data_IF_905776520060
#
_entry.id   IF_905776520060
#
_cell.length_a   1.000
_cell.length_b   1.000
_cell.length_c   1.000
_cell.angle_alpha   90.00
_cell.angle_beta   90.00
_cell.angle_gamma   90.00
#
_symmetry.space_group_name_H-M   'P 1'
#
loop_
_entity.id
_entity.type
_entity.pdbx_description
1 polymer ?
#
# COMPACT_ATOMS: atom_id res chain seq x y z
N UNK A 1 4.88 6.79 -22.08
CA UNK A 1 3.87 6.67 -20.99
C UNK A 1 2.77 7.20 -22.11
N UNK A 2 1.84 6.75 -22.24
CA UNK A 2 0.44 7.38 -22.68
C UNK A 2 -0.49 7.83 -21.25
N UNK A 3 -1.16 8.53 -21.80
CA UNK A 3 -2.23 9.36 -20.77
C UNK A 3 -2.84 8.23 -20.01
N UNK A 4 -2.88 7.29 -20.21
CA UNK A 4 -4.07 6.13 -19.22
C UNK A 4 -2.60 5.23 -18.25
N UNK A 5 -1.72 4.98 -18.89
CA UNK A 5 -0.29 4.27 -18.46
C UNK A 5 -0.39 4.72 -17.23
N UNK A 6 -0.44 3.86 -15.67
CA UNK A 6 0.09 4.31 -14.52
C UNK A 6 1.25 3.67 -14.43
N UNK A 7 1.54 1.99 -14.46
CA UNK A 7 3.00 1.63 -14.17
C UNK A 7 3.05 0.85 -15.52
N UNK A 8 4.90 0.96 -15.76
CA UNK A 8 5.36 0.53 -17.03
C UNK A 8 6.47 -0.22 -16.87
N UNK A 9 6.44 -1.28 -16.72
CA UNK A 9 7.86 -2.48 -16.81
C UNK A 9 8.39 -2.68 -17.76
N UNK A 10 9.69 -2.44 -18.32
CA UNK A 10 10.14 -2.71 -19.02
C UNK A 10 11.23 -3.99 -19.48
N UNK A 11 11.36 -4.77 -19.79
CA UNK A 11 12.53 -5.83 -19.39
C UNK A 11 13.16 -5.86 -17.90
N UNK A 12 12.34 -5.94 -16.70
CA UNK A 12 12.32 -5.61 -15.76
C UNK A 12 12.79 -7.00 -14.98
N UNK A 13 14.05 -7.05 -14.26
CA UNK A 13 14.74 -8.12 -13.41
C UNK A 13 14.66 -7.82 -11.91
N UNK A 14 13.97 -8.35 -10.97
CA UNK A 14 13.94 -8.13 -9.44
C UNK A 14 13.97 -9.36 -8.87
N UNK A 15 14.81 -9.04 -7.41
CA UNK A 15 15.63 -10.29 -6.46
C UNK A 15 16.34 -9.30 -5.69
N UNK A 16 16.80 -10.06 -4.92
CA UNK A 16 17.49 -10.00 -3.64
C UNK A 16 19.25 -10.46 -3.67
N UNK A 17 20.23 -9.65 -3.44
CA UNK A 17 21.32 -10.24 -3.14
C UNK A 17 22.14 -10.82 -4.32
N UNK A 18 22.02 -10.45 -5.81
CA UNK A 18 21.76 -10.57 -6.48
C UNK A 18 21.41 -11.81 -7.24
N UNK A 19 20.70 -12.30 -6.75
CA UNK A 19 20.30 -13.37 -7.05
C UNK A 19 18.35 -12.82 -7.78
N UNK A 20 18.52 -13.09 -9.39
CA UNK A 20 16.89 -12.86 -10.04
C UNK A 20 15.86 -13.69 -9.04
N UNK A 21 14.92 -13.32 -8.94
CA UNK A 21 13.61 -13.91 -8.94
C UNK A 21 12.52 -13.91 -9.69
N UNK A 22 12.12 -12.89 -10.21
CA UNK A 22 11.67 -12.46 -11.78
C UNK A 22 12.77 -11.92 -12.62
N UNK A 23 12.14 -12.05 -14.37
CA UNK A 23 13.44 -11.58 -15.03
C UNK A 23 12.80 -11.52 -16.22
N UNK A 24 13.39 -10.69 -17.19
CA UNK A 24 12.33 -10.49 -18.22
C UNK A 24 11.01 -9.91 -18.45
N UNK A 25 10.51 -9.65 -17.29
CA UNK A 25 9.15 -8.45 -16.82
C UNK A 25 8.41 -7.66 -17.94
N UNK A 26 7.74 -8.00 -18.67
CA UNK A 26 7.20 -6.80 -19.71
C UNK A 26 5.65 -6.88 -18.71
N UNK A 27 5.39 -5.00 -18.34
CA UNK A 27 3.95 -5.06 -17.41
C UNK A 27 3.16 -3.52 -17.91
N UNK A 28 2.37 -3.59 -18.15
CA UNK A 28 1.86 -2.21 -18.00
C UNK A 28 0.49 -2.21 -17.41
N UNK A 29 0.36 -1.68 -16.35
CA UNK A 29 -0.90 -1.49 -15.71
C UNK A 29 -1.19 0.42 -16.00
N UNK A 30 -2.82 0.06 -16.66
CA UNK A 30 -3.80 1.30 -16.67
C UNK A 30 -4.55 1.79 -16.04
N UNK A 31 -5.01 2.98 -15.88
CA UNK A 31 -6.01 3.53 -14.97
C UNK A 31 -7.36 2.35 -15.24
N UNK A 32 -7.89 2.05 -14.62
CA UNK A 32 -9.28 1.63 -14.35
C UNK A 32 -9.10 -0.01 -14.27
N UNK A 33 -7.73 -0.31 -14.56
CA UNK A 33 -7.28 -2.54 -14.14
C UNK A 33 -7.66 -2.71 -12.92
N UNK A 34 -7.81 -4.01 -13.33
CA UNK A 34 -8.07 -4.86 -12.29
C UNK A 34 -6.72 -5.91 -12.42
N UNK A 35 -5.46 -5.92 -11.72
CA UNK A 35 -4.67 -6.47 -11.81
C UNK A 35 -4.71 -8.14 -11.00
N UNK A 36 -4.56 -9.15 -11.30
CA UNK A 36 -4.60 -10.23 -10.22
C UNK A 36 -3.15 -11.18 -10.82
N UNK A 37 -2.60 -11.38 -9.47
CA UNK A 37 -1.45 -12.14 -9.91
C UNK A 37 -1.08 -13.37 -8.80
N UNK A 38 -1.80 -14.58 -9.60
CA UNK A 38 -1.38 -15.88 -9.07
C UNK A 38 -0.23 -16.31 -9.44
N UNK A 39 -0.32 -17.50 -8.32
CA UNK A 39 1.12 -18.35 -8.36
C UNK A 39 1.67 -18.80 -7.67
N UNK A 40 2.68 -20.28 -7.38
CA UNK A 40 2.99 -20.61 -6.24
C UNK A 40 3.57 -19.73 -5.08
N UNK A 41 3.67 -20.29 -4.05
CA UNK A 41 4.19 -19.53 -2.91
C UNK A 41 5.98 -20.00 -3.43
N UNK A 42 6.19 -18.77 -3.01
CA UNK A 42 8.23 -18.33 -3.68
C UNK A 42 7.32 -17.59 -4.88
N UNK A 43 7.09 -17.87 -5.79
CA UNK A 43 6.52 -17.69 -7.32
C UNK A 43 7.05 -16.14 -7.43
N UNK A 44 7.95 -15.36 -6.57
CA UNK A 44 7.89 -13.82 -6.64
C UNK A 44 6.76 -12.98 -6.89
N UNK A 45 5.83 -13.60 -6.79
CA UNK A 45 4.97 -12.80 -6.49
C UNK A 45 4.65 -11.07 -5.38
N UNK A 46 5.00 -11.78 -3.86
CA UNK A 46 5.46 -10.43 -3.56
C UNK A 46 6.77 -9.56 -3.60
N UNK A 47 7.84 -9.82 -4.38
CA UNK A 47 8.87 -9.46 -4.97
C UNK A 47 8.23 -8.36 -6.22
N UNK A 48 7.51 -8.64 -7.28
CA UNK A 48 6.89 -7.99 -7.49
C UNK A 48 6.17 -6.62 -7.41
N UNK A 49 5.44 -6.73 -6.75
CA UNK A 49 4.36 -6.43 -5.69
C UNK A 49 4.93 -4.99 -5.08
N UNK A 50 6.72 -5.52 -4.29
CA UNK A 50 7.49 -4.45 -3.84
C UNK A 50 7.84 -3.73 -5.36
N UNK A 51 8.55 -4.45 -6.19
CA UNK A 51 9.24 -3.36 -7.15
C UNK A 51 7.75 -2.64 -7.65
N UNK A 52 6.70 -3.24 -8.58
CA UNK A 52 5.62 -2.27 -7.99
C UNK A 52 6.00 -0.72 -7.49
N UNK A 53 5.49 -1.14 -6.67
CA UNK A 53 5.73 -0.20 -5.12
C UNK A 53 7.49 0.82 -4.99
N UNK A 54 8.14 0.49 -5.71
CA UNK A 54 9.13 1.71 -5.60
C UNK A 54 10.35 0.10 -4.26
N UNK A 55 9.50 -0.29 -3.67
CA UNK A 55 10.21 -0.77 -2.26
C UNK A 55 11.63 -1.22 -2.67
N UNK A 56 11.53 -2.00 -4.04
CA UNK A 56 13.05 -2.85 -4.25
C UNK A 56 13.22 -2.09 -5.35
N UNK A 57 14.36 -1.95 -5.42
CA UNK A 57 14.97 -1.25 -7.30
C UNK A 57 15.27 -2.61 -8.35
N UNK A 58 14.92 -2.07 -9.33
CA UNK A 58 15.05 -3.49 -10.92
C UNK A 58 16.56 -3.95 -10.64
N UNK A 59 17.01 -5.20 -10.79
CA UNK A 59 18.57 -5.22 -11.48
C UNK A 59 18.70 -5.05 -12.59
N UNK A 60 17.71 -5.29 -13.48
CA UNK A 60 17.50 -4.68 -14.90
C UNK A 60 16.49 -4.42 -15.23
N UNK A 61 16.29 -3.61 -16.51
CA UNK A 61 14.85 -2.60 -16.83
C UNK A 61 14.57 -1.38 -16.00
N UNK A 62 13.50 -1.07 -16.63
CA UNK A 62 12.75 0.04 -15.89
C UNK A 62 11.49 -0.27 -15.48
N UNK A 63 11.32 0.26 -14.58
CA UNK A 63 10.00 0.54 -13.61
C UNK A 63 9.35 2.04 -13.77
N UNK A 64 8.72 3.13 -14.58
CA UNK A 64 8.36 4.35 -14.75
C UNK A 64 6.70 4.15 -14.07
N UNK A 65 6.61 4.99 -13.00
CA UNK A 65 5.55 5.82 -12.81
C UNK A 65 4.73 6.78 -13.34
N UNK A 66 3.66 6.78 -13.26
CA UNK A 66 3.00 8.43 -14.11
C UNK A 66 3.15 9.40 -12.89
N UNK A 67 3.26 10.55 -13.31
CA UNK A 67 3.69 11.88 -12.60
C UNK A 67 2.42 11.55 -11.49
N UNK A 68 0.91 11.11 -11.91
CA UNK A 68 -0.23 11.38 -10.88
C UNK A 68 0.50 10.27 -9.70
N UNK A 69 1.17 8.99 -9.57
CA UNK A 69 1.80 8.30 -8.94
C UNK A 69 2.94 8.50 -7.64
N UNK A 70 3.59 9.56 -8.25
CA UNK A 70 4.66 10.45 -7.20
C UNK A 70 4.02 10.58 -5.89
N UNK A 71 4.78 10.55 -5.27
CA UNK A 71 4.64 10.84 -3.77
C UNK A 71 3.19 10.49 -2.29
N UNK A 72 3.87 9.41 -2.57
CA UNK A 72 2.60 7.96 -1.61
C UNK A 72 1.14 8.19 -2.08
N UNK A 73 0.74 8.11 -3.67
CA UNK A 73 -0.40 8.03 -4.14
C UNK A 73 -0.64 6.44 -4.28
N UNK A 74 -0.04 5.54 -4.04
CA UNK A 74 -0.14 4.16 -4.00
C UNK A 74 -0.50 3.63 -2.52
N UNK A 75 -1.61 3.42 -2.31
CA UNK A 75 -2.15 2.89 -1.22
C UNK A 75 -1.68 1.08 -1.01
N UNK A 76 -0.78 0.64 -0.28
CA UNK A 76 -0.68 -0.67 -0.01
C UNK A 76 -1.00 -1.20 1.46
N UNK A 77 -1.91 -2.72 1.11
CA UNK A 77 -2.45 -3.84 2.26
C UNK A 77 -1.49 -4.51 2.06
N UNK A 78 -0.28 -4.77 3.28
CA UNK A 78 0.86 -5.72 3.11
C UNK A 78 -0.46 -6.95 4.19
N UNK A 79 -0.37 -8.29 3.84
CA UNK A 79 -0.60 -9.54 4.42
C UNK A 79 -0.07 -9.19 5.88
N UNK A 80 -1.43 -8.97 6.92
CA UNK A 80 -1.15 -8.93 8.25
C UNK A 80 -0.69 -10.07 9.00
N UNK A 81 0.80 -9.67 9.68
CA UNK A 81 1.23 -10.87 10.58
C UNK A 81 0.30 -10.59 12.49
N UNK A 82 0.61 -11.46 12.83
CA UNK A 82 0.05 -11.59 14.17
C UNK A 82 0.43 -10.31 14.97
N UNK A 83 1.83 -10.67 15.08
CA UNK A 83 2.03 -8.64 16.08
C UNK A 83 1.44 -7.50 15.38
N UNK A 84 0.72 -7.59 14.19
CA UNK A 84 0.37 -6.42 13.69
C UNK A 84 -1.21 -6.33 13.88
N UNK A 85 -1.93 -7.62 14.63
CA UNK A 85 -3.07 -7.66 14.91
C UNK A 85 -3.42 -7.38 16.14
N UNK A 86 -2.09 -7.31 17.04
CA UNK A 86 -2.22 -7.42 18.44
C UNK A 86 -1.63 -5.65 19.04
N UNK A 87 -1.66 -5.22 18.00
CA UNK A 87 -0.71 -3.93 17.93
C UNK A 87 -2.07 -3.33 19.27
N UNK A 88 -1.45 -2.42 20.52
CA UNK A 88 -2.47 -1.62 21.59
C UNK A 88 -2.79 0.06 20.72
N UNK A 89 -3.18 0.03 20.09
CA UNK A 89 -3.02 1.36 19.24
C UNK A 89 -5.16 1.44 18.80
N UNK A 90 -5.49 2.84 19.02
CA UNK A 90 -6.70 2.99 18.52
C UNK A 90 -6.88 2.75 17.39
N UNK A 91 -7.92 2.80 16.70
CA UNK A 91 -8.39 2.58 15.28
C UNK A 91 -8.09 3.31 14.63
N UNK A 92 -8.44 4.99 15.07
CA UNK A 92 -8.14 6.56 14.65
C UNK A 92 -6.26 6.43 14.13
N UNK A 93 -5.71 5.92 15.64
CA UNK A 93 -4.13 5.71 15.40
C UNK A 93 -3.77 4.79 14.29
N UNK A 94 -4.27 4.25 14.44
CA UNK A 94 -3.74 3.16 13.25
C UNK A 94 -4.15 3.98 11.45
N UNK A 95 -5.50 4.25 11.62
CA UNK A 95 -5.57 5.05 9.96
C UNK A 95 -4.86 5.87 9.82
N UNK A 96 -4.54 7.00 11.00
CA UNK A 96 -4.24 8.56 10.80
C UNK A 96 -2.21 8.07 10.68
N UNK A 97 -1.76 6.95 10.99
CA UNK A 97 -0.27 6.40 10.52
C UNK A 97 -0.14 6.24 9.26
N UNK A 98 -1.43 6.19 8.28
CA UNK A 98 -1.50 6.06 6.66
C UNK A 98 -1.04 7.39 6.42
N UNK A 99 -1.24 8.31 6.83
CA UNK A 99 -0.62 9.89 6.37
C UNK A 99 0.93 10.03 6.15
N UNK A 100 1.76 9.49 7.40
CA UNK A 100 2.96 9.78 7.63
C UNK A 100 3.79 9.71 6.61
N UNK A 101 3.47 9.71 5.45
CA UNK A 101 4.47 9.92 4.48
C UNK A 101 4.16 11.04 3.59
N UNK A 102 3.04 12.19 4.35
CA UNK A 102 2.83 13.29 3.60
C UNK A 102 2.86 14.14 4.80
N UNK A 103 3.84 13.73 5.87
CA UNK A 103 3.72 14.73 7.03
C UNK A 103 4.90 15.90 7.04
N UNK A 104 6.41 14.95 5.75
CA UNK A 104 7.43 16.03 5.93
C UNK A 104 7.86 16.08 7.35
N UNK A 105 8.08 17.20 8.07
CA UNK A 105 8.80 17.94 9.36
C UNK A 105 7.83 18.00 10.32
N UNK A 106 6.83 17.28 10.22
CA UNK A 106 5.84 17.39 11.05
C UNK A 106 5.81 16.67 12.40
N UNK A 107 5.98 16.84 13.68
CA UNK A 107 5.42 15.80 14.33
C UNK A 107 3.99 15.37 15.15
N UNK A 108 3.05 16.46 14.52
CA UNK A 108 1.45 16.03 14.94
C UNK A 108 0.92 16.09 13.62
N UNK A 109 -0.26 15.32 13.65
CA UNK A 109 -1.57 15.04 12.47
C UNK A 109 -1.92 16.89 12.73
N UNK A 110 -2.11 16.86 11.58
CA UNK A 110 -3.15 18.17 10.93
C UNK A 110 -3.94 17.94 11.33
N UNK A 111 -5.15 19.07 11.58
CA UNK A 111 -6.84 18.77 11.32
C UNK A 111 -7.32 18.29 10.35
N UNK A 112 -7.05 19.09 9.36
CA UNK A 112 -7.11 17.95 7.78
C UNK A 112 -7.15 16.30 7.96
N UNK A 113 -5.63 15.97 8.57
CA UNK A 113 -5.26 14.35 8.14
C UNK A 113 -6.16 13.58 8.97
N UNK A 114 -6.81 14.67 10.35
CA UNK A 114 -7.80 13.74 11.03
C UNK A 114 -8.96 13.98 10.66
N UNK A 115 -9.48 14.63 9.89
CA UNK A 115 -11.03 14.98 9.07
C UNK A 115 -11.02 13.66 8.04
N UNK A 116 -9.67 13.51 7.11
CA UNK A 116 -9.17 12.46 5.84
C UNK A 116 -9.67 11.31 6.79
N UNK A 117 -8.84 10.89 7.66
CA UNK A 117 -9.03 9.94 8.48
C UNK A 117 -10.21 9.58 9.13
N UNK A 118 -10.92 10.41 9.23
CA UNK A 118 -12.36 10.22 10.21
C UNK A 118 -13.47 9.74 9.06
N UNK A 119 -13.62 10.46 7.21
CA UNK A 119 -14.07 10.48 6.40
C UNK A 119 -13.55 9.26 5.61
N UNK A 120 -12.58 8.46 5.88
CA UNK A 120 -12.02 7.01 5.49
C UNK A 120 -12.91 6.30 6.36
N UNK A 121 -12.59 6.26 7.68
CA UNK A 121 -13.68 5.47 8.28
C UNK A 121 -15.24 5.41 8.14
N UNK A 122 -15.51 6.55 7.90
CA UNK A 122 -16.83 6.53 7.82
C UNK A 122 -17.45 6.34 6.30
N UNK A 123 -16.36 6.24 5.27
CA UNK A 123 -16.55 5.64 3.76
C UNK A 123 -16.17 3.75 4.05
N UNK A 124 -15.84 3.15 4.83
CA UNK A 124 -15.57 1.57 5.55
C UNK A 124 -16.77 1.26 6.01
N UNK A 125 -17.36 2.15 6.65
CA UNK A 125 -18.51 1.95 8.19
C UNK A 125 -17.91 1.66 9.07
N UNK A 126 -17.12 2.34 9.46
CA UNK A 126 -16.86 1.63 10.82
C UNK A 126 -16.12 3.06 11.76
N UNK A 127 -16.75 4.11 11.57
CA UNK A 127 -16.27 5.30 12.08
C UNK A 127 -16.52 4.78 13.69
N UNK A 128 -17.62 4.65 14.15
CA UNK A 128 -17.81 4.55 15.66
C UNK A 128 -17.15 3.76 16.34
N UNK A 129 -16.06 3.01 15.63
CA UNK A 129 -15.04 2.36 16.59
C UNK A 129 -13.87 2.88 16.23
N UNK A 130 -13.73 4.16 16.09
CA UNK A 130 -12.24 4.98 16.04
C UNK A 130 -11.43 5.15 17.25
N UNK A 131 -12.20 5.29 17.94
CA UNK A 131 -11.55 4.79 19.66
C UNK A 131 -11.61 3.75 20.22
N UNK A 132 -12.29 3.05 19.72
CA UNK A 132 -12.04 1.53 20.23
C UNK A 132 -10.32 0.80 19.90
N UNK A 133 -9.79 0.03 21.05
CA UNK A 133 -8.64 -0.79 20.55
C UNK A 133 -8.65 -1.66 19.27
N UNK A 134 -7.32 -1.46 18.56
CA UNK A 134 -7.69 -2.22 17.19
C UNK A 134 -7.27 -3.33 17.52
N UNK A 135 -7.00 -4.22 18.46
CA UNK A 135 -6.79 -5.41 18.73
C UNK A 135 -8.03 -6.48 19.08
N UNK A 136 -9.13 -5.45 19.48
CA UNK A 136 -10.14 -6.21 20.18
C UNK A 136 -11.22 -5.72 19.07
N UNK A 137 -10.82 -6.02 17.43
CA UNK A 137 -12.09 -5.74 16.24
C UNK A 137 -11.76 -6.98 15.80
N UNK A 138 -13.25 -7.52 15.12
CA UNK A 138 -13.09 -8.63 14.18
C UNK A 138 -11.78 -8.79 13.63
N UNK A 139 -11.22 -10.10 12.61
CA UNK A 139 -10.39 -9.63 11.65
C UNK A 139 -10.73 -8.86 10.43
N UNK A 140 -12.55 -9.06 9.83
CA UNK A 140 -13.11 -8.83 9.12
C UNK A 140 -12.67 -6.73 9.43
N UNK A 141 -13.00 -6.33 10.60
CA UNK A 141 -13.01 -4.64 11.22
C UNK A 141 -11.81 -4.08 10.90
N UNK A 142 -10.90 -5.74 11.38
CA UNK A 142 -9.45 -5.19 11.17
C UNK A 142 -8.84 -4.59 9.78
N UNK A 143 -9.68 -5.13 9.01
CA UNK A 143 -9.39 -4.92 7.34
C UNK A 143 -9.48 -4.22 7.00
N UNK A 144 -10.61 -3.79 7.34
CA UNK A 144 -11.76 -2.12 6.84
C UNK A 144 -10.60 -1.01 7.78
N UNK A 145 -10.20 -1.60 8.98
CA UNK A 145 -9.16 -0.41 9.70
C UNK A 145 -7.73 0.30 8.39
N UNK A 146 -7.32 -1.15 8.28
CA UNK A 146 -6.43 -0.88 7.08
C UNK A 146 -6.25 -0.39 5.44
N UNK A 147 -7.81 -0.63 5.50
CA UNK A 147 -8.11 0.13 3.91
C UNK A 147 -8.28 1.19 4.40
N UNK A 148 -8.85 2.07 5.41
CA UNK A 148 -9.07 3.30 5.44
C UNK A 148 -7.24 3.68 5.95
N UNK A 149 -6.93 3.25 6.54
CA UNK A 149 -5.21 3.51 6.44
C UNK A 149 -4.46 3.88 4.98
N UNK A 150 -4.86 2.43 3.92
CA UNK A 150 -4.28 2.92 2.86
C UNK A 150 -4.89 3.71 2.05
N UNK A 151 -6.01 4.62 2.40
CA UNK A 151 -6.85 5.60 1.22
C UNK A 151 -6.14 6.80 1.91
N UNK A 152 -5.44 7.04 3.35
CA UNK A 152 -4.93 8.07 3.77
C UNK A 152 -3.28 8.65 3.35
#
# INVERSE_FOLDING_TARGET
MKDNELIVCRDVSLGYEGKSVLTDLDLTIAKGDYLCVVGDNGSGKSTLMRGLLGLIQPQSGTIEHAPALKHGAIGYLPQQTRAQRDFPATVLEVVLSGCLNRQGLHFFYTPAQRSEAMMNLGKLGILELKDACYRDLSGGQQQRVLLARALC
#
